data_IF_301417612916
#
_entry.id   IF_301417612916
#
_cell.length_a   1.000
_cell.length_b   1.000
_cell.length_c   1.000
_cell.angle_alpha   90.00
_cell.angle_beta   90.00
_cell.angle_gamma   90.00
#
_symmetry.space_group_name_H-M   'P 1'
#
loop_
_entity.id
_entity.type
_entity.pdbx_description
1 polymer ?
#
# COMPACT_ATOMS: atom_id res chain seq x y z
N UNK A 1 -9.34 34.07 -35.52
CA UNK A 1 -9.56 35.36 -36.18
C UNK A 1 -11.18 35.94 -35.86
N UNK A 2 -11.45 36.40 -34.97
CA UNK A 2 -12.56 36.70 -34.86
C UNK A 2 -12.64 38.83 -35.02
N UNK A 3 -13.64 38.96 -35.63
CA UNK A 3 -13.15 40.26 -36.35
C UNK A 3 -13.50 41.45 -35.39
N UNK A 4 -12.32 42.27 -35.34
CA UNK A 4 -12.41 43.35 -34.26
C UNK A 4 -14.13 44.28 -34.96
N UNK A 5 -14.80 44.37 -34.18
CA UNK A 5 -15.95 45.02 -34.27
C UNK A 5 -15.23 46.47 -33.71
N UNK A 6 -15.08 47.84 -34.54
CA UNK A 6 -14.90 49.22 -34.36
C UNK A 6 -16.05 49.86 -34.15
N UNK A 7 -16.30 49.39 -32.57
CA UNK A 7 -16.95 50.97 -32.11
C UNK A 7 -16.38 51.96 -30.93
N UNK A 8 -15.59 52.97 -32.05
CA UNK A 8 -15.35 54.33 -31.12
C UNK A 8 -16.34 54.71 -30.12
N UNK A 9 -16.49 54.72 -29.26
CA UNK A 9 -17.02 55.97 -28.45
C UNK A 9 -17.10 57.47 -28.76
N UNK A 10 -17.68 57.96 -29.67
CA UNK A 10 -17.86 59.46 -29.84
C UNK A 10 -18.24 59.80 -28.73
N UNK A 11 -17.76 59.90 -27.80
CA UNK A 11 -18.59 60.67 -26.29
C UNK A 11 -18.63 62.58 -26.38
N UNK A 12 -19.57 63.29 -27.08
CA UNK A 12 -19.25 64.95 -27.16
C UNK A 12 -19.12 65.37 -26.04
N UNK A 13 -19.45 64.79 -25.05
CA UNK A 13 -19.09 66.11 -23.35
C UNK A 13 -18.40 64.86 -22.42
N UNK A 14 -17.52 65.38 -21.72
CA UNK A 14 -16.59 64.46 -20.49
C UNK A 14 -17.92 64.22 -18.81
N UNK A 15 -18.26 63.10 -19.13
CA UNK A 15 -18.77 63.03 -17.58
C UNK A 15 -18.52 64.26 -16.21
N UNK A 16 -19.96 64.47 -16.12
CA UNK A 16 -20.00 65.26 -14.47
C UNK A 16 -18.82 64.86 -13.35
N UNK A 17 -17.63 65.31 -12.49
CA UNK A 17 -16.79 65.09 -11.67
C UNK A 17 -17.66 64.37 -10.49
N UNK A 18 -18.62 64.08 -10.21
CA UNK A 18 -19.20 63.30 -8.99
C UNK A 18 -19.84 61.90 -9.88
N UNK A 19 -19.17 61.82 -11.15
CA UNK A 19 -20.10 60.23 -11.51
C UNK A 19 -18.71 59.33 -11.69
N UNK A 20 -17.62 59.16 -10.89
CA UNK A 20 -16.88 58.51 -10.39
C UNK A 20 -17.11 57.82 -9.52
N UNK A 21 -17.43 58.49 -7.94
CA UNK A 21 -17.87 58.18 -6.90
C UNK A 21 -19.34 57.32 -6.89
N UNK A 22 -20.22 57.23 -7.93
CA UNK A 22 -21.59 57.19 -7.66
C UNK A 22 -21.52 55.53 -7.52
N UNK A 23 -22.19 55.10 -6.05
CA UNK A 23 -22.37 54.36 -5.67
C UNK A 23 -23.65 53.26 -6.92
N UNK A 24 -23.42 51.86 -7.24
CA UNK A 24 -24.27 51.06 -7.96
C UNK A 24 -24.27 49.72 -7.71
N UNK A 25 -25.40 49.47 -7.71
CA UNK A 25 -25.99 47.85 -7.87
C UNK A 25 -25.91 47.03 -8.70
N UNK A 26 -25.83 47.58 -10.14
CA UNK A 26 -25.94 47.18 -11.45
C UNK A 26 -25.31 48.33 -12.72
N UNK A 27 -25.12 47.42 -13.80
CA UNK A 27 -25.08 48.73 -14.54
C UNK A 27 -25.87 49.83 -15.10
N UNK A 28 -26.92 49.43 -14.66
CA UNK A 28 -28.17 50.22 -15.41
C UNK A 28 -28.70 51.55 -14.38
N UNK A 29 -27.26 51.35 -13.41
CA UNK A 29 -27.33 52.73 -12.19
C UNK A 29 -26.49 53.57 -12.58
N UNK A 30 -25.59 53.42 -13.75
CA UNK A 30 -24.80 54.52 -14.27
C UNK A 30 -25.39 55.09 -15.21
N UNK A 31 -26.33 55.78 -15.28
CA UNK A 31 -26.88 56.66 -15.98
C UNK A 31 -26.12 58.29 -16.05
N UNK A 32 -26.17 58.66 -16.71
CA UNK A 32 -25.93 60.23 -17.22
C UNK A 32 -27.12 61.11 -17.07
N UNK A 33 -26.94 62.13 -16.14
CA UNK A 33 -28.06 63.47 -16.27
C UNK A 33 -29.65 63.42 -17.03
N UNK A 34 -28.58 63.06 -18.20
CA UNK A 34 -29.73 63.25 -19.44
C UNK A 34 -30.69 61.69 -19.56
N UNK A 35 -30.33 60.64 -18.87
CA UNK A 35 -31.41 59.58 -18.83
C UNK A 35 -30.85 58.46 -19.76
N UNK A 36 -29.29 58.15 -20.60
CA UNK A 36 -28.52 57.31 -21.38
C UNK A 36 -27.80 57.01 -20.10
N UNK A 37 -27.46 55.51 -20.30
CA UNK A 37 -26.62 54.82 -20.22
C UNK A 37 -24.74 54.98 -20.61
N UNK A 38 -24.27 55.24 -19.56
CA UNK A 38 -22.93 56.65 -19.55
C UNK A 38 -22.00 55.27 -19.08
N UNK A 39 -21.75 54.34 -17.99
CA UNK A 39 -20.85 53.67 -17.75
C UNK A 39 -20.78 52.25 -16.70
N UNK A 40 -20.35 51.58 -16.45
CA UNK A 40 -20.42 49.96 -15.73
C UNK A 40 -20.32 50.31 -14.36
N UNK A 41 -21.10 49.39 -13.81
CA UNK A 41 -21.17 49.15 -12.25
C UNK A 41 -19.95 48.17 -11.94
N UNK A 42 -18.80 48.89 -11.41
CA UNK A 42 -16.89 48.57 -11.15
C UNK A 42 -17.09 47.95 -9.66
N UNK A 43 -16.60 46.57 -9.22
CA UNK A 43 -16.06 46.45 -7.91
C UNK A 43 -15.25 47.14 -7.23
N UNK A 44 -14.87 47.82 -5.95
CA UNK A 44 -13.57 48.31 -5.98
C UNK A 44 -13.02 46.97 -4.57
N UNK A 45 -11.94 47.36 -3.82
CA UNK A 45 -11.07 46.62 -3.57
C UNK A 45 -11.27 46.80 -1.99
N UNK A 46 -12.15 47.22 -1.66
CA UNK A 46 -13.03 47.64 -0.14
C UNK A 46 -14.20 46.95 -0.56
N UNK A 47 -14.68 46.23 -1.31
CA UNK A 47 -15.66 45.31 -1.90
C UNK A 47 -16.97 46.39 -2.14
N UNK A 48 -17.12 47.63 -2.21
CA UNK A 48 -18.43 48.42 -2.72
C UNK A 48 -18.20 48.73 -4.18
N UNK A 49 -19.05 49.14 -4.62
CA UNK A 49 -19.28 49.25 -6.33
C UNK A 49 -19.56 50.76 -6.68
N UNK A 50 -18.71 51.14 -7.47
CA UNK A 50 -18.91 52.66 -8.43
C UNK A 50 -18.89 52.72 -9.72
N UNK A 51 -19.62 53.09 -10.62
CA UNK A 51 -19.74 53.73 -11.50
C UNK A 51 -18.27 53.97 -12.16
N UNK A 52 -17.90 53.79 -13.51
CA UNK A 52 -16.45 53.69 -14.27
C UNK A 52 -16.53 53.77 -15.94
N UNK A 53 -16.23 54.18 -16.56
CA UNK A 53 -16.26 54.74 -18.04
C UNK A 53 -15.04 53.30 -18.71
N UNK A 54 -15.48 52.67 -19.97
CA UNK A 54 -14.89 51.95 -20.81
C UNK A 54 -13.63 52.98 -21.23
N UNK A 55 -12.56 52.41 -21.35
CA UNK A 55 -11.42 52.75 -21.54
C UNK A 55 -10.01 52.03 -22.42
N UNK A 56 -8.80 52.96 -23.44
CA UNK A 56 -8.54 51.97 -24.05
C UNK A 56 -6.87 52.62 -23.49
N UNK A 57 -6.11 53.55 -23.56
CA UNK A 57 -5.35 53.72 -22.65
C UNK A 57 -5.17 55.05 -21.77
N UNK A 58 -6.21 55.82 -21.57
CA UNK A 58 -5.88 57.11 -20.89
C UNK A 58 -7.38 56.95 -20.10
N UNK A 59 -6.87 56.96 -18.66
CA UNK A 59 -7.71 57.29 -17.59
C UNK A 59 -7.64 58.36 -16.63
N UNK A 60 -8.50 59.09 -16.10
CA UNK A 60 -8.22 60.27 -14.76
C UNK A 60 -6.77 60.36 -13.91
N UNK A 61 -6.44 60.76 -13.32
CA UNK A 61 -5.21 60.97 -12.27
C UNK A 61 -5.98 60.10 -11.03
N UNK A 62 -4.96 59.05 -10.84
CA UNK A 62 -5.61 58.00 -9.72
C UNK A 62 -6.02 57.13 -10.36
N UNK A 63 -6.58 56.48 -11.17
CA UNK A 63 -6.79 55.48 -12.21
C UNK A 63 -5.91 54.94 -13.16
N UNK A 64 -5.81 53.72 -12.99
CA UNK A 64 -5.32 52.80 -14.51
C UNK A 64 -6.55 51.68 -15.35
N UNK A 65 -6.10 51.82 -16.49
CA UNK A 65 -6.95 50.78 -17.40
C UNK A 65 -6.80 49.46 -16.97
N UNK A 66 -8.23 48.76 -16.40
CA UNK A 66 -8.06 47.52 -16.29
C UNK A 66 -8.87 46.99 -17.16
N UNK A 67 -8.85 45.23 -17.44
CA UNK A 67 -9.87 44.72 -17.85
C UNK A 67 -10.52 43.92 -17.23
N UNK A 68 -11.85 44.64 -17.07
CA UNK A 68 -13.01 43.87 -16.34
C UNK A 68 -13.74 42.77 -17.26
N UNK A 69 -14.32 41.73 -16.21
CA UNK A 69 -15.34 40.66 -16.93
C UNK A 69 -16.31 41.66 -17.72
N UNK A 70 -17.34 41.50 -19.09
CA UNK A 70 -18.49 41.82 -19.01
C UNK A 70 -19.54 41.03 -18.82
N UNK A 71 -20.11 41.22 -17.37
CA UNK A 71 -21.50 41.07 -16.94
C UNK A 71 -22.23 40.30 -17.72
N UNK A 72 -22.13 39.10 -18.40
CA UNK A 72 -23.30 37.98 -19.41
C UNK A 72 -22.46 38.61 -20.63
N UNK A 73 -21.12 38.14 -20.58
CA UNK A 73 -20.23 37.98 -21.84
C UNK A 73 -19.15 37.25 -21.64
N UNK A 74 -18.63 36.56 -22.75
CA UNK A 74 -17.31 36.48 -22.71
C UNK A 74 -16.15 37.13 -23.08
N UNK A 75 -16.48 38.11 -23.33
CA UNK A 75 -15.28 39.51 -23.97
C UNK A 75 -14.90 40.19 -22.96
N UNK A 76 -13.93 40.67 -23.03
CA UNK A 76 -13.67 41.92 -21.90
C UNK A 76 -13.52 43.09 -22.13
N UNK A 77 -13.84 43.92 -21.19
CA UNK A 77 -13.83 45.51 -21.08
C UNK A 77 -12.94 46.02 -20.43
N UNK A 78 -12.18 46.90 -21.10
CA UNK A 78 -11.60 47.43 -20.38
C UNK A 78 -11.81 48.69 -19.33
N UNK A 79 -11.84 49.11 -18.46
CA UNK A 79 -12.49 50.13 -17.49
C UNK A 79 -11.30 50.83 -16.91
N UNK A 80 -11.77 51.95 -16.45
CA UNK A 80 -10.85 52.76 -15.26
C UNK A 80 -11.17 52.31 -13.96
N UNK A 81 -9.98 51.43 -13.30
CA UNK A 81 -9.93 51.47 -11.86
C UNK A 81 -9.38 52.27 -10.89
N UNK A 82 -9.29 52.38 -9.72
CA UNK A 82 -8.59 52.96 -8.95
C UNK A 82 -7.20 52.33 -8.75
N UNK A 83 -5.91 53.18 -8.39
CA UNK A 83 -4.67 52.66 -8.58
C UNK A 83 -3.99 52.21 -7.09
N UNK A 84 -5.26 51.77 -6.60
CA UNK A 84 -4.75 51.20 -4.83
C UNK A 84 -3.63 49.92 -5.56
N UNK A 85 -2.52 50.34 -4.90
CA UNK A 85 -1.44 49.34 -4.87
C UNK A 85 -1.11 48.19 -4.05
N UNK A 86 -1.87 48.20 -3.28
CA UNK A 86 -2.01 47.12 -2.06
C UNK A 86 -2.27 45.50 -2.28
N UNK A 87 -3.34 45.63 -3.43
CA UNK A 87 -3.50 44.10 -3.47
C UNK A 87 -3.95 43.93 -4.95
N UNK A 88 -3.31 42.30 -5.51
CA UNK A 88 -4.04 42.28 -6.77
C UNK A 88 -5.49 42.25 -6.37
N UNK A 89 -6.47 42.32 -7.42
CA UNK A 89 -7.90 41.97 -7.12
C UNK A 89 -7.62 40.49 -7.62
N UNK A 90 -7.76 39.45 -7.19
CA UNK A 90 -7.62 38.24 -7.24
C UNK A 90 -8.98 38.20 -8.24
N UNK A 91 -8.58 37.81 -9.53
CA UNK A 91 -9.49 37.49 -10.87
C UNK A 91 -9.51 36.16 -10.04
N UNK A 92 -10.70 35.89 -9.92
CA UNK A 92 -11.59 34.90 -9.24
C UNK A 92 -12.42 34.57 -11.02
N UNK A 93 -12.01 32.95 -11.30
CA UNK A 93 -12.25 32.88 -12.61
C UNK A 93 -11.30 32.79 -13.93
N UNK A 94 -9.71 32.08 -14.29
CA UNK A 94 -9.11 31.98 -15.07
C UNK A 94 -10.18 30.78 -16.38
N UNK A 95 -10.12 32.48 -17.02
CA UNK A 95 -10.96 31.11 -18.27
C UNK A 95 -9.80 30.32 -18.87
N UNK A 96 -10.61 28.95 -19.49
CA UNK A 96 -9.81 27.77 -20.39
C UNK A 96 -10.34 27.29 -20.64
N UNK A 97 -9.64 26.55 -21.89
CA UNK A 97 -10.14 25.49 -22.55
C UNK A 97 -9.92 24.14 -22.64
N UNK A 98 -8.52 23.64 -21.68
CA UNK A 98 -8.28 22.41 -21.57
C UNK A 98 -7.82 22.48 -20.15
N UNK A 99 -7.85 21.56 -19.62
CA UNK A 99 -6.96 21.80 -18.02
C UNK A 99 -5.89 21.96 -17.87
N UNK A 100 -4.80 21.92 -19.12
CA UNK A 100 -3.93 22.07 -19.16
C UNK A 100 -4.15 23.76 -19.48
N UNK A 101 -4.71 25.03 -19.30
CA UNK A 101 -4.99 25.96 -19.42
C UNK A 101 -4.87 26.38 -17.63
N UNK A 102 -5.09 25.47 -17.03
CA UNK A 102 -5.23 25.59 -15.68
C UNK A 102 -4.22 25.92 -14.63
N UNK A 103 -3.21 25.18 -15.25
CA UNK A 103 -1.66 24.87 -14.59
C UNK A 103 -1.28 26.13 -13.81
N UNK A 104 -1.25 26.83 -14.43
CA UNK A 104 -0.60 28.43 -14.00
C UNK A 104 -1.47 29.20 -12.74
N UNK A 105 -3.05 28.56 -13.03
CA UNK A 105 -3.93 28.78 -11.55
C UNK A 105 -3.56 28.17 -10.41
N UNK A 106 -2.46 27.11 -10.20
CA UNK A 106 -2.85 25.71 -9.69
C UNK A 106 -1.70 26.45 -8.97
N UNK A 107 -0.88 27.35 -8.57
CA UNK A 107 0.19 27.40 -7.51
C UNK A 107 -0.27 27.49 -5.63
N UNK A 108 0.24 26.74 -5.55
CA UNK A 108 -0.11 26.45 -3.69
C UNK A 108 -1.44 25.72 -3.41
N UNK A 109 -1.58 24.78 -4.13
CA UNK A 109 -3.43 24.09 -4.37
C UNK A 109 -2.59 22.59 -3.35
N UNK A 110 -1.77 22.51 -3.18
CA UNK A 110 -0.96 21.25 -2.26
C UNK A 110 -1.55 19.73 -3.21
N UNK A 111 -1.17 18.80 -3.19
CA UNK A 111 -0.77 17.34 -3.70
C UNK A 111 -1.74 16.79 -3.79
N UNK A 112 -2.79 16.91 -3.08
CA UNK A 112 -4.13 16.47 -3.58
C UNK A 112 -5.05 17.34 -3.68
N UNK A 113 -5.01 18.78 -4.42
CA UNK A 113 -5.81 18.68 -5.38
C UNK A 113 -5.07 19.14 -6.83
N UNK A 114 -6.03 19.45 -8.03
CA UNK A 114 -5.77 19.41 -9.05
C UNK A 114 -6.89 20.73 -9.63
N UNK A 115 -5.93 21.14 -10.20
CA UNK A 115 -6.98 22.55 -11.29
C UNK A 115 -7.41 22.11 -12.75
N UNK A 116 -8.75 22.10 -12.72
CA UNK A 116 -9.45 21.23 -13.93
C UNK A 116 -9.85 22.59 -14.77
N UNK A 117 -10.33 22.09 -16.27
CA UNK A 117 -10.97 23.31 -16.57
C UNK A 117 -12.98 22.98 -16.34
N UNK A 118 -13.76 23.73 -16.14
CA UNK A 118 -14.89 23.25 -16.07
C UNK A 118 -15.36 23.07 -17.31
N UNK A 119 -16.09 22.08 -17.88
CA UNK A 119 -16.77 21.98 -19.48
C UNK A 119 -17.63 22.90 -19.84
N UNK A 120 -18.54 23.32 -18.40
CA UNK A 120 -19.58 24.07 -18.58
C UNK A 120 -19.92 25.71 -18.42
N UNK A 121 -19.02 26.30 -17.75
CA UNK A 121 -18.14 27.22 -17.46
C UNK A 121 -17.06 27.76 -17.89
N UNK A 122 -16.18 27.15 -18.62
CA UNK A 122 -14.75 27.08 -19.27
C UNK A 122 -14.40 28.50 -18.74
N UNK A 123 -14.59 27.54 -17.17
CA UNK A 123 -13.23 28.31 -16.40
C UNK A 123 -12.64 27.28 -15.14
N UNK A 124 -11.70 27.84 -14.53
CA UNK A 124 -10.37 26.69 -14.08
C UNK A 124 -11.34 27.06 -12.51
N UNK A 125 -11.20 25.06 -11.92
CA UNK A 125 -12.19 25.38 -10.54
C UNK A 125 -10.77 24.39 -10.38
N UNK A 126 -10.95 24.25 -8.60
CA UNK A 126 -10.01 23.20 -7.97
C UNK A 126 -10.79 22.63 -7.27
N UNK A 127 -10.39 21.01 -7.51
CA UNK A 127 -11.42 19.77 -7.49
C UNK A 127 -9.92 18.95 -6.46
N UNK A 128 -10.58 18.30 -6.11
CA UNK A 128 -9.55 17.14 -5.10
C UNK A 128 -9.37 15.71 -6.24
N UNK A 129 -8.00 15.31 -5.97
CA UNK A 129 -7.63 14.03 -6.74
C UNK A 129 -8.48 13.05 -6.15
N UNK A 130 -8.59 11.95 -7.34
CA UNK A 130 -8.69 10.85 -7.01
C UNK A 130 -8.80 10.42 -5.26
N UNK A 131 -9.45 9.36 -4.54
CA UNK A 131 -9.08 8.79 -3.33
C UNK A 131 -8.25 7.98 -3.70
N UNK A 132 -7.23 7.84 -2.44
CA UNK A 132 -6.54 6.95 -3.17
C UNK A 132 -5.15 7.07 -3.60
N UNK A 133 -5.10 8.26 -4.81
CA UNK A 133 -4.01 8.80 -5.22
C UNK A 133 -2.98 9.05 -4.64
N UNK A 134 -1.54 8.34 -5.23
CA UNK A 134 -0.51 8.85 -4.20
C UNK A 134 0.12 10.60 -4.23
N UNK A 135 0.49 10.68 -3.46
CA UNK A 135 0.36 12.06 -3.01
C UNK A 135 1.71 12.09 -2.08
N UNK A 136 2.57 13.53 -1.84
CA UNK A 136 3.66 13.45 -0.35
C UNK A 136 3.20 14.77 0.37
N UNK A 137 3.21 14.42 1.20
CA UNK A 137 3.35 15.48 2.84
C UNK A 137 4.20 16.49 2.44
N UNK A 138 5.08 16.15 2.44
CA UNK A 138 6.48 16.80 2.10
C UNK A 138 7.19 16.63 3.79
N UNK A 139 6.93 15.67 4.06
CA UNK A 139 7.47 14.99 5.27
C UNK A 139 8.73 13.98 4.79
N UNK A 140 10.16 14.13 5.13
CA UNK A 140 11.13 12.86 4.60
C UNK A 140 10.91 11.93 5.48
N UNK A 141 10.50 11.55 6.51
CA UNK A 141 10.18 10.50 7.47
C UNK A 141 8.86 9.52 7.04
N UNK A 142 8.05 10.19 6.25
CA UNK A 142 6.85 9.07 5.96
C UNK A 142 6.98 8.36 4.32
N UNK A 143 6.35 7.69 3.79
CA UNK A 143 6.37 7.19 2.37
C UNK A 143 4.65 6.63 2.51
N UNK A 144 4.82 6.30 1.27
CA UNK A 144 2.98 5.73 0.62
C UNK A 144 1.93 6.48 1.06
N UNK A 145 1.87 7.64 1.06
CA UNK A 145 0.81 8.87 1.03
C UNK A 145 0.23 8.83 0.19
N UNK A 146 -1.56 9.11 0.47
CA UNK A 146 -2.38 8.96 -0.31
C UNK A 146 -3.41 10.17 -0.45
N UNK A 147 -4.32 10.36 -0.94
CA UNK A 147 -5.23 11.82 -1.04
C UNK A 147 -6.09 11.00 -0.15
N UNK A 148 -6.70 11.70 1.07
CA UNK A 148 -7.96 11.78 1.50
C UNK A 148 -8.58 13.02 1.68
N UNK A 149 -9.54 13.08 0.78
CA UNK A 149 -11.20 13.99 1.30
C UNK A 149 -10.02 15.48 0.97
N UNK A 150 -8.77 15.35 -0.26
CA UNK A 150 -8.04 16.78 -0.84
C UNK A 150 -7.14 16.91 0.33
N UNK A 151 -6.45 16.19 1.24
CA UNK A 151 -5.34 16.48 1.74
C UNK A 151 -4.30 14.93 1.83
N UNK A 152 -3.03 15.26 2.02
CA UNK A 152 -2.25 13.65 1.83
C UNK A 152 -2.73 12.99 3.49
N UNK A 153 -2.56 11.96 3.29
CA UNK A 153 -2.63 11.17 4.76
C UNK A 153 -0.66 11.20 5.31
N UNK A 154 -1.03 11.07 6.60
CA UNK A 154 0.32 11.03 7.26
C UNK A 154 1.28 9.95 6.85
N UNK A 155 0.94 9.17 5.55
CA UNK A 155 1.61 7.79 5.31
C UNK A 155 2.14 6.69 6.59
N UNK A 156 3.38 6.22 6.03
CA UNK A 156 3.84 5.37 6.60
C UNK A 156 5.41 5.49 7.26
N UNK A 157 5.44 5.78 8.35
CA UNK A 157 6.94 6.23 8.90
C UNK A 157 7.71 5.44 8.36
N UNK A 158 8.99 5.81 8.60
CA UNK A 158 10.09 5.54 7.49
C UNK A 158 10.97 4.53 8.60
N UNK A 159 11.26 3.51 8.70
CA UNK A 159 12.59 2.83 9.73
C UNK A 159 13.17 3.31 9.24
N UNK A 160 14.17 3.97 10.17
CA UNK A 160 15.62 4.95 10.40
C UNK A 160 16.82 3.71 10.88
N UNK A 161 16.50 2.52 11.63
CA UNK A 161 17.30 1.55 11.94
C UNK A 161 18.67 0.65 11.23
N UNK A 162 19.70 1.61 11.29
CA UNK A 162 20.95 0.74 10.25
C UNK A 162 21.11 -0.36 11.11
N UNK A 163 20.95 -0.84 11.85
CA UNK A 163 21.46 -2.37 12.58
C UNK A 163 22.79 -2.11 13.08
N UNK A 164 22.65 -0.66 13.97
CA UNK A 164 24.02 -0.18 14.20
C UNK A 164 24.40 0.50 15.48
N UNK A 165 25.11 -0.67 16.19
CA UNK A 165 24.63 -0.39 17.75
C UNK A 165 25.19 0.94 18.45
N UNK A 166 26.28 1.45 17.70
CA UNK A 166 27.06 2.69 17.83
C UNK A 166 26.51 4.13 16.67
N UNK A 167 25.20 4.07 16.49
CA UNK A 167 24.52 5.30 16.30
C UNK A 167 22.94 5.13 16.71
N UNK A 168 22.89 6.67 16.78
CA UNK A 168 21.67 6.91 17.35
C UNK A 168 20.65 7.12 16.18
N UNK A 169 19.55 6.94 15.54
CA UNK A 169 19.24 6.73 14.45
C UNK A 169 17.81 7.46 14.71
N UNK A 170 17.97 8.84 13.97
CA UNK A 170 16.80 9.75 14.16
C UNK A 170 16.04 10.24 13.26
N UNK A 171 14.66 9.94 12.73
CA UNK A 171 14.26 10.78 11.15
C UNK A 171 13.89 12.79 11.81
N UNK A 172 14.34 13.00 10.62
CA UNK A 172 14.30 14.53 10.46
C UNK A 172 13.07 14.79 8.98
N UNK A 173 12.12 15.30 9.53
CA UNK A 173 11.33 15.76 8.64
C UNK A 173 11.52 16.17 7.27
N UNK A 174 12.64 17.34 7.44
CA UNK A 174 13.44 17.53 5.97
C UNK A 174 14.39 16.98 5.09
N UNK A 175 14.88 16.25 6.18
CA UNK A 175 16.67 15.39 5.47
C UNK A 175 16.00 13.93 5.16
N UNK A 176 15.28 13.32 6.21
CA UNK A 176 14.94 11.73 6.39
C UNK A 176 16.02 11.33 7.66
N UNK A 177 15.75 9.90 7.22
CA UNK A 177 17.03 9.51 8.48
C UNK A 177 18.30 10.15 8.58
N UNK A 178 18.31 9.88 10.09
CA UNK A 178 19.99 10.95 10.27
C UNK A 178 20.51 9.99 11.26
N UNK A 179 21.67 9.29 10.91
CA UNK A 179 22.47 8.47 12.25
C UNK A 179 23.59 9.29 12.49
N UNK A 180 23.64 9.62 14.25
CA UNK A 180 24.77 10.43 14.68
C UNK A 180 24.86 8.96 15.58
N UNK A 181 26.86 9.06 15.70
CA UNK A 181 27.41 8.41 15.96
C UNK A 181 27.48 8.46 17.79
N UNK A 182 27.20 7.48 18.45
CA UNK A 182 27.01 7.28 20.14
C UNK A 182 28.94 6.84 20.59
N UNK A 183 28.67 7.22 21.63
CA UNK A 183 29.90 6.27 22.74
C UNK A 183 29.29 5.65 23.59
N UNK A 184 29.88 4.30 24.35
CA UNK A 184 29.18 3.49 25.12
C UNK A 184 29.76 2.23 24.84
N UNK A 185 28.99 0.90 26.09
CA UNK A 185 29.67 -0.19 25.89
C UNK A 185 28.35 -0.41 24.24
N UNK A 186 28.80 -1.47 23.59
CA UNK A 186 28.03 -1.93 22.11
C UNK A 186 28.72 -3.72 22.12
N UNK A 187 27.99 -4.09 21.35
CA UNK A 187 28.16 -5.71 20.82
C UNK A 187 28.86 -5.79 19.38
N UNK A 188 30.38 -5.89 19.43
CA UNK A 188 31.10 -6.40 17.73
C UNK A 188 30.48 -7.51 16.93
N UNK A 189 29.22 -8.40 17.39
CA UNK A 189 29.15 -9.56 17.47
C UNK A 189 30.38 -10.66 17.30
N UNK A 190 31.66 -10.33 17.70
CA UNK A 190 32.42 -10.85 17.32
C UNK A 190 32.85 -11.53 19.49
N UNK A 191 32.33 -12.92 18.86
CA UNK A 191 32.82 -13.85 20.33
C UNK A 191 34.29 -13.67 20.95
N UNK A 192 34.88 -13.40 20.22
CA UNK A 192 36.53 -13.23 20.65
C UNK A 192 36.76 -12.02 21.03
N UNK A 193 36.19 -11.19 21.33
CA UNK A 193 36.40 -9.41 21.94
C UNK A 193 35.95 -9.86 22.93
N UNK A 194 36.41 -8.90 23.86
CA UNK A 194 35.91 -8.56 25.10
C UNK A 194 35.78 -6.64 25.66
N UNK A 195 35.24 -6.61 25.90
CA UNK A 195 35.32 -4.87 26.28
C UNK A 195 34.67 -3.74 24.96
N UNK A 196 33.91 -4.17 24.13
CA UNK A 196 33.21 -3.50 23.22
C UNK A 196 33.11 -2.38 23.29
N UNK A 197 33.24 -1.35 22.62
CA UNK A 197 32.95 0.00 22.60
C UNK A 197 32.81 0.60 21.55
N UNK A 198 31.99 1.33 20.93
CA UNK A 198 31.59 2.55 20.14
C UNK A 198 32.93 3.52 20.37
N UNK A 199 33.34 3.62 18.75
CA UNK A 199 34.40 4.70 18.24
C UNK A 199 33.79 4.92 17.37
N UNK A 200 33.61 6.54 17.40
CA UNK A 200 33.54 7.18 15.87
C UNK A 200 32.46 6.30 14.79
N UNK A 201 31.35 5.26 15.45
CA UNK A 201 30.14 5.03 15.06
C UNK A 201 30.50 3.14 14.42
N UNK A 202 31.65 3.14 14.75
CA UNK A 202 32.03 1.52 14.53
C UNK A 202 32.49 0.50 16.11
N UNK A 203 31.48 -0.48 16.38
CA UNK A 203 31.32 -1.19 17.46
C UNK A 203 33.07 -1.77 17.39
N UNK A 204 33.70 -1.91 17.97
CA UNK A 204 35.16 -2.64 18.35
C UNK A 204 35.01 -3.29 20.16
N UNK A 205 35.58 -4.34 19.83
CA UNK A 205 36.22 -4.86 21.33
C UNK A 205 37.46 -4.78 21.10
N UNK A 206 38.26 -5.38 22.42
CA UNK A 206 39.63 -5.88 22.54
C UNK A 206 40.03 -7.14 22.25
N UNK A 207 40.96 -7.52 21.59
CA UNK A 207 41.42 -8.92 21.73
C UNK A 207 41.47 -9.62 23.24
N UNK A 208 40.59 -10.55 23.78
CA UNK A 208 39.97 -10.83 25.22
C UNK A 208 40.07 -12.21 25.88
N UNK A 209 38.89 -13.05 24.67
CA UNK A 209 38.69 -14.32 24.51
C UNK A 209 39.86 -15.43 23.42
N UNK A 210 40.09 -16.30 24.02
CA UNK A 210 41.13 -17.25 22.82
C UNK A 210 40.09 -17.38 21.89
N UNK A 211 40.01 -16.78 20.62
CA UNK A 211 39.31 -17.09 19.41
C UNK A 211 40.03 -18.41 19.06
N UNK A 212 39.29 -19.49 19.11
CA UNK A 212 39.76 -20.59 19.06
C UNK A 212 40.26 -21.09 17.64
N UNK A 213 40.07 -20.17 16.55
CA UNK A 213 40.18 -20.39 14.95
C UNK A 213 40.26 -19.34 14.65
N UNK A 214 40.86 -18.70 13.16
CA UNK A 214 40.88 -17.72 12.01
C UNK A 214 40.23 -18.27 11.17
N UNK A 215 40.34 -19.51 10.57
CA UNK A 215 40.10 -20.19 9.28
C UNK A 215 39.00 -21.77 9.96
N UNK A 216 38.67 -22.22 8.89
CA UNK A 216 37.96 -23.34 9.42
C UNK A 216 39.04 -24.72 9.43
N UNK A 217 40.51 -24.53 8.73
CA UNK A 217 41.49 -24.96 9.20
C UNK A 217 41.43 -25.48 10.21
N UNK A 218 41.43 -24.18 11.28
CA UNK A 218 42.09 -24.28 12.71
C UNK A 218 40.87 -25.32 13.35
N UNK A 219 40.04 -25.59 13.01
CA UNK A 219 38.70 -26.57 13.34
C UNK A 219 39.58 -27.49 13.20
N UNK A 220 39.80 -28.08 12.54
CA UNK A 220 40.27 -29.29 11.84
C UNK A 220 41.33 -30.48 12.77
N UNK A 221 41.83 -29.73 13.75
CA UNK A 221 42.27 -30.24 14.81
C UNK A 221 41.34 -30.82 15.85
N UNK A 222 40.24 -30.15 16.03
CA UNK A 222 39.82 -29.99 16.64
C UNK A 222 38.18 -31.33 16.73
N UNK A 223 38.39 -31.77 15.40
CA UNK A 223 37.45 -32.99 14.57
C UNK A 223 37.53 -33.68 15.85
N UNK A 224 36.41 -34.99 16.07
CA UNK A 224 36.34 -36.41 17.01
C UNK A 224 36.58 -37.50 16.11
N UNK A 225 36.58 -36.99 14.43
CA UNK A 225 36.39 -38.03 12.60
C UNK A 225 34.66 -38.89 13.33
N UNK A 226 33.73 -38.11 13.80
CA UNK A 226 32.77 -38.66 13.95
C UNK A 226 31.91 -37.52 13.14
N UNK A 227 31.61 -38.48 11.64
CA UNK A 227 30.90 -37.80 10.75
C UNK A 227 29.70 -37.47 10.85
N UNK A 228 28.96 -38.84 11.89
CA UNK A 228 27.29 -38.70 12.40
C UNK A 228 27.05 -37.26 12.84
N UNK A 229 27.88 -36.51 13.80
CA UNK A 229 27.58 -35.31 14.51
C UNK A 229 28.12 -33.68 13.73
N UNK A 230 28.44 -33.67 12.41
CA UNK A 230 28.60 -32.98 11.54
C UNK A 230 30.03 -32.38 11.61
N UNK A 231 30.71 -31.40 10.73
CA UNK A 231 31.62 -31.13 10.64
C UNK A 231 32.19 -29.45 11.81
N UNK A 232 33.11 -29.12 12.08
CA UNK A 232 33.09 -28.38 12.44
C UNK A 232 33.65 -27.08 11.74
N UNK A 233 33.52 -25.55 11.65
CA UNK A 233 33.45 -24.60 10.47
C UNK A 233 33.90 -23.38 11.96
N UNK A 234 34.45 -22.65 11.53
CA UNK A 234 35.40 -21.28 11.80
C UNK A 234 33.87 -20.47 12.02
N UNK A 235 32.96 -20.30 13.04
CA UNK A 235 32.13 -18.58 12.81
C UNK A 235 31.92 -18.10 14.21
N UNK A 236 32.44 -16.52 13.40
CA UNK A 236 32.84 -15.89 14.55
C UNK A 236 33.95 -15.92 15.82
N UNK A 237 34.78 -17.08 15.17
CA UNK A 237 36.17 -17.66 16.26
C UNK A 237 35.95 -18.35 17.05
N UNK A 238 34.72 -19.03 16.61
CA UNK A 238 34.77 -20.44 17.42
C UNK A 238 34.40 -21.95 16.31
N UNK A 239 35.18 -22.89 16.70
CA UNK A 239 34.79 -23.95 15.70
C UNK A 239 33.14 -24.44 16.38
N UNK A 240 31.80 -24.73 15.48
CA UNK A 240 30.92 -24.30 15.71
C UNK A 240 30.29 -26.00 14.69
N UNK A 241 29.62 -26.84 15.02
CA UNK A 241 29.08 -27.74 14.09
C UNK A 241 28.32 -26.88 12.42
N UNK A 242 28.89 -27.33 11.74
CA UNK A 242 28.16 -27.06 10.25
C UNK A 242 26.36 -27.48 10.42
N UNK A 243 25.40 -27.04 10.62
CA UNK A 243 24.45 -27.84 10.34
C UNK A 243 24.20 -28.66 9.11
N UNK A 244 24.72 -28.38 8.14
CA UNK A 244 24.16 -28.62 7.00
C UNK A 244 25.31 -29.88 6.70
N UNK A 245 26.63 -30.37 7.40
CA UNK A 245 27.06 -31.52 7.20
C UNK A 245 26.56 -32.59 8.65
N UNK A 246 25.36 -31.85 8.88
CA UNK A 246 25.00 -33.24 10.04
C UNK A 246 24.35 -34.48 9.31
N UNK A 247 24.82 -35.28 9.49
CA UNK A 247 24.22 -36.86 9.02
C UNK A 247 22.92 -36.80 9.55
N UNK A 248 21.63 -36.80 9.17
CA UNK A 248 20.43 -37.27 9.76
C UNK A 248 19.86 -38.75 8.63
N UNK A 249 19.68 -39.94 9.69
CA UNK A 249 19.67 -40.71 9.18
C UNK A 249 17.70 -41.07 9.54
N UNK A 250 17.28 -41.08 8.38
CA UNK A 250 15.44 -41.76 8.36
C UNK A 250 15.03 -42.81 8.77
N UNK A 251 14.72 -43.27 10.19
CA UNK A 251 14.04 -44.03 10.18
C UNK A 251 12.90 -44.36 10.00
N UNK A 252 12.43 -45.73 9.74
CA UNK A 252 10.96 -46.17 9.25
C UNK A 252 10.28 -47.09 10.37
N UNK A 253 9.11 -47.33 10.16
CA UNK A 253 8.55 -48.74 11.10
C UNK A 253 9.16 -49.63 11.23
N UNK A 254 9.88 -50.11 9.54
CA UNK A 254 10.18 -51.28 8.94
C UNK A 254 11.77 -51.34 8.36
N UNK A 255 12.42 -50.33 9.05
CA UNK A 255 13.61 -50.09 9.45
C UNK A 255 14.79 -49.42 9.79
N UNK A 256 14.95 -49.47 11.04
CA UNK A 256 16.44 -48.81 11.33
C UNK A 256 17.50 -48.42 11.49
N UNK A 257 17.64 -47.40 11.03
CA UNK A 257 18.95 -46.63 10.64
C UNK A 257 19.89 -46.11 11.30
N UNK A 258 21.15 -46.68 11.27
CA UNK A 258 22.04 -45.85 12.27
C UNK A 258 23.53 -46.02 11.39
N UNK A 259 23.90 -44.16 11.80
CA UNK A 259 25.01 -43.31 11.00
C UNK A 259 26.22 -44.00 11.46
N UNK A 260 26.93 -44.93 10.00
CA UNK A 260 28.69 -44.95 10.97
C UNK A 260 29.15 -43.84 10.62
N UNK A 261 29.76 -43.29 12.39
CA UNK A 261 30.44 -42.67 12.44
C UNK A 261 32.01 -42.05 11.25
N UNK A 262 32.59 -43.30 10.77
CA UNK A 262 33.67 -42.93 9.92
C UNK A 262 33.91 -42.38 8.69
N UNK A 263 32.32 -42.81 8.22
CA UNK A 263 31.95 -42.73 6.67
C UNK A 263 31.00 -41.70 6.56
N UNK A 264 30.14 -41.31 7.61
CA UNK A 264 29.07 -40.59 8.06
C UNK A 264 27.52 -41.84 6.93
N UNK A 265 28.15 -42.53 6.56
CA UNK A 265 27.03 -43.02 5.62
C UNK A 265 25.68 -43.81 6.88
N UNK A 266 24.32 -43.74 6.46
CA UNK A 266 23.37 -44.47 6.94
C UNK A 266 23.58 -45.98 6.98
N UNK A 267 23.58 -46.56 7.19
CA UNK A 267 23.36 -48.33 7.96
C UNK A 267 22.04 -48.42 7.88
N UNK A 268 21.50 -49.72 7.19
CA UNK A 268 20.11 -50.41 7.65
C UNK A 268 19.62 -51.31 7.96
N UNK A 269 19.41 -51.56 8.91
CA UNK A 269 19.13 -52.46 9.44
C UNK A 269 17.05 -52.86 9.51
N UNK A 270 17.09 -54.18 8.87
CA UNK A 270 15.73 -54.47 8.68
C UNK A 270 14.87 -55.09 9.29
N UNK A 271 13.37 -54.82 9.98
CA UNK A 271 12.94 -55.62 10.63
C UNK A 271 12.38 -56.46 10.22
N UNK A 272 12.45 -57.84 10.39
CA UNK A 272 11.95 -59.27 9.97
C UNK A 272 10.70 -58.65 9.42
N UNK A 273 11.10 -59.46 8.22
CA UNK A 273 9.73 -60.20 7.19
C UNK A 273 8.76 -60.71 7.84
N UNK A 274 7.28 -59.71 7.98
CA UNK A 274 6.13 -60.40 8.45
C UNK A 274 5.75 -59.87 10.03
N UNK A 275 6.72 -58.72 10.64
CA UNK A 275 7.02 -57.96 11.83
C UNK A 275 5.75 -57.13 11.38
N UNK A 276 4.78 -57.47 12.34
CA UNK A 276 3.36 -56.27 12.20
C UNK A 276 4.07 -54.29 12.24
N UNK A 277 3.28 -53.81 11.12
CA UNK A 277 3.61 -52.61 10.90
C UNK A 277 2.20 -51.71 10.92
N UNK A 278 2.46 -50.38 10.62
CA UNK A 278 1.10 -49.66 9.94
C UNK A 278 1.43 -48.85 9.14
N UNK A 279 1.13 -49.07 7.92
CA UNK A 279 1.20 -47.95 6.88
C UNK A 279 0.73 -46.80 6.72
N UNK A 280 -0.20 -45.88 7.68
CA UNK A 280 -0.81 -45.05 8.05
C UNK A 280 -1.87 -45.40 6.90
N UNK A 281 -2.34 -46.37 6.58
CA UNK A 281 -3.82 -46.30 5.55
C UNK A 281 -4.52 -46.64 6.46
N UNK A 282 -5.16 -45.99 7.00
CA UNK A 282 -7.05 -46.87 7.14
C UNK A 282 -7.80 -47.67 7.08
N UNK A 283 -7.45 -48.10 5.59
CA UNK A 283 -8.17 -49.10 5.11
C UNK A 283 -7.57 -50.25 5.09
N UNK A 284 -6.18 -50.25 5.08
CA UNK A 284 -5.65 -51.57 5.74
C UNK A 284 -5.40 -52.07 7.23
N UNK A 285 -5.29 -53.82 6.82
CA UNK A 285 -5.22 -54.41 8.20
C UNK A 285 -4.46 -55.61 7.85
N UNK A 286 -4.03 -55.63 9.64
CA UNK A 286 -2.66 -56.49 9.93
C UNK A 286 -1.46 -56.21 8.81
N UNK A 287 -0.85 -54.88 8.59
CA UNK A 287 -0.01 -54.45 7.72
C UNK A 287 1.29 -55.33 8.55
N UNK A 288 1.93 -55.61 7.21
CA UNK A 288 3.55 -56.25 7.85
C UNK A 288 4.33 -55.42 7.11
N UNK A 289 5.92 -55.86 7.81
CA UNK A 289 7.22 -55.30 7.11
C UNK A 289 7.66 -56.27 5.98
N UNK A 290 7.85 -55.81 4.80
CA UNK A 290 8.56 -56.31 3.48
C UNK A 290 9.66 -55.94 2.95
N UNK A 291 10.63 -56.29 3.40
CA UNK A 291 11.92 -55.38 2.73
C UNK A 291 12.25 -54.28 3.17
N UNK A 292 12.19 -54.24 3.80
CA UNK A 292 12.13 -52.87 5.40
C UNK A 292 10.93 -51.51 4.50
N UNK A 293 10.09 -52.02 3.84
CA UNK A 293 8.55 -51.06 3.45
C UNK A 293 7.14 -51.87 4.47
N UNK A 294 6.81 -51.08 5.04
CA UNK A 294 5.55 -51.52 5.54
C UNK A 294 4.40 -51.91 4.43
N UNK A 295 4.04 -52.70 4.05
CA UNK A 295 3.24 -52.92 3.15
C UNK A 295 1.46 -53.44 3.83
N UNK A 296 0.64 -52.47 3.30
CA UNK A 296 -0.96 -52.84 4.07
C UNK A 296 -1.59 -54.32 3.55
N UNK A 297 -1.78 -54.89 5.03
CA UNK A 297 -2.32 -56.32 4.77
C UNK A 297 -4.06 -56.23 3.80
N UNK A 298 -4.63 -56.64 4.60
CA UNK A 298 -6.20 -56.98 4.48
C UNK A 298 -7.02 -55.70 3.95
N UNK A 299 -7.45 -55.55 2.76
CA UNK A 299 -8.23 -54.16 2.51
C UNK A 299 -9.97 -54.23 2.88
N UNK A 300 -9.96 -53.36 4.26
CA UNK A 300 -11.68 -53.63 4.39
C UNK A 300 -12.31 -52.27 4.26
N UNK A 301 -11.82 -51.33 2.89
CA UNK A 301 -12.82 -50.57 2.32
C UNK A 301 -13.53 -50.95 1.20
N UNK A 302 -12.54 -52.12 0.29
CA UNK A 302 -13.37 -52.47 -0.50
C UNK A 302 -14.40 -54.12 -0.27
N UNK A 303 -14.47 -54.00 0.91
CA UNK A 303 -15.24 -55.74 0.91
C UNK A 303 -16.30 -54.59 2.41
N UNK A 304 -16.68 -53.86 2.68
CA UNK A 304 -17.76 -53.79 3.86
C UNK A 304 -18.73 -54.43 3.51
N UNK A 305 -19.81 -54.73 4.48
CA UNK A 305 -20.87 -55.26 4.62
C UNK A 305 -22.25 -54.42 5.00
N UNK A 306 -21.73 -53.20 5.99
CA UNK A 306 -22.76 -52.55 6.72
C UNK A 306 -21.86 -51.38 6.89
N UNK A 307 -22.38 -50.06 7.34
CA UNK A 307 -22.13 -49.00 7.03
C UNK A 307 -21.22 -48.43 8.21
N UNK A 308 -21.51 -49.27 9.48
CA UNK A 308 -20.65 -49.27 10.33
C UNK A 308 -18.81 -49.12 10.42
N UNK A 309 -18.20 -50.35 9.32
CA UNK A 309 -17.53 -50.94 8.88
C UNK A 309 -16.82 -49.29 8.21
N UNK A 310 -17.30 -48.50 7.82
CA UNK A 310 -17.04 -47.30 6.77
C UNK A 310 -15.99 -46.31 7.58
N UNK A 311 -17.19 -46.31 9.38
CA UNK A 311 -16.09 -45.18 9.96
C UNK A 311 -14.60 -45.38 10.24
N UNK A 312 -14.00 -46.29 9.34
CA UNK A 312 -12.55 -46.44 9.63
C UNK A 312 -12.07 -45.49 8.52
N UNK A 313 -12.63 -44.95 7.40
CA UNK A 313 -12.30 -44.14 6.39
C UNK A 313 -13.09 -42.47 6.54
N UNK A 314 -13.40 -42.44 7.66
CA UNK A 314 -14.25 -41.02 8.39
C UNK A 314 -13.39 -40.20 8.41
N UNK A 315 -12.91 -39.26 8.25
CA UNK A 315 -11.90 -38.30 8.07
C UNK A 315 -12.07 -37.45 9.25
N UNK A 316 -13.42 -37.28 10.25
CA UNK A 316 -14.17 -36.36 10.81
C UNK A 316 -14.79 -35.09 9.44
N UNK A 317 -14.51 -35.01 8.94
CA UNK A 317 -14.94 -33.79 7.89
C UNK A 317 -16.33 -33.81 7.82
N UNK A 318 -17.20 -33.20 8.91
CA UNK A 318 -18.61 -32.73 8.91
C UNK A 318 -18.89 -32.20 7.58
N UNK A 319 -18.18 -31.34 6.83
CA UNK A 319 -18.94 -31.17 5.41
C UNK A 319 -18.42 -32.50 4.55
N UNK A 320 -17.62 -33.31 4.40
CA UNK A 320 -17.92 -33.88 3.48
C UNK A 320 -18.86 -35.08 3.11
N UNK A 321 -19.33 -35.26 4.80
CA UNK A 321 -20.49 -36.65 4.49
C UNK A 321 -19.93 -37.31 5.18
N UNK A 322 -20.98 -38.43 6.10
CA UNK A 322 -20.54 -39.63 6.48
C UNK A 322 -20.28 -40.76 5.03
N UNK A 323 -19.30 -41.35 5.28
CA UNK A 323 -18.83 -42.30 4.21
C UNK A 323 -20.12 -43.54 4.85
N UNK A 324 -20.52 -44.32 3.75
CA UNK A 324 -21.48 -45.69 3.70
C UNK A 324 -21.20 -46.42 3.02
N UNK A 325 -21.85 -47.78 3.44
CA UNK A 325 -21.70 -48.85 2.34
C UNK A 325 -22.21 -49.11 1.56
N UNK A 326 -21.76 -48.90 0.14
CA UNK A 326 -22.48 -49.09 -0.94
C UNK A 326 -21.62 -49.72 -2.34
N UNK A 327 -22.53 -51.32 -2.26
CA UNK A 327 -22.16 -52.24 -3.40
C UNK A 327 -20.79 -52.63 -2.63
N UNK A 328 -20.33 -52.85 -1.64
CA UNK A 328 -19.44 -53.42 -0.89
C UNK A 328 -18.17 -52.20 -0.70
N UNK A 329 -18.04 -51.20 -1.14
CA UNK A 329 -17.56 -50.31 -1.57
C UNK A 329 -17.87 -49.10 -0.36
N UNK A 330 -16.99 -48.28 0.55
CA UNK A 330 -17.57 -47.31 1.24
C UNK A 330 -17.36 -46.42 1.08
N UNK A 331 -18.10 -45.71 0.24
CA UNK A 331 -18.30 -44.20 -0.89
C UNK A 331 -18.71 -42.75 0.27
N UNK A 332 -18.49 -42.04 0.26
CA UNK A 332 -19.37 -40.94 0.87
C UNK A 332 -20.17 -40.27 0.20
N UNK A 333 -21.57 -40.57 0.38
CA UNK A 333 -23.10 -40.20 0.10
C UNK A 333 -23.49 -38.92 0.32
N UNK A 334 -23.81 -38.16 -1.11
CA UNK A 334 -24.25 -36.75 -1.08
C UNK A 334 -25.59 -36.16 -0.31
N UNK A 335 -25.74 -37.15 0.29
CA UNK A 335 -26.96 -37.13 1.44
C UNK A 335 -26.27 -36.38 2.43
N UNK A 336 -25.23 -36.50 3.33
CA UNK A 336 -24.48 -36.30 4.56
C UNK A 336 -23.90 -35.24 3.82
N UNK A 337 -23.64 -34.33 3.48
CA UNK A 337 -22.65 -33.44 2.55
C UNK A 337 -24.05 -32.09 2.77
N UNK A 338 -22.75 -31.25 3.95
CA UNK A 338 -23.26 -29.90 4.46
C UNK A 338 -22.92 -29.48 3.17
N UNK A 339 -24.36 -28.39 2.30
CA UNK A 339 -24.02 -27.91 1.50
C UNK A 339 -24.35 -26.33 1.92
N UNK A 340 -23.26 -25.83 1.84
CA UNK A 340 -23.47 -23.86 2.43
C UNK A 340 -24.54 -23.03 1.48
N UNK A 341 -25.34 -22.47 2.30
CA UNK A 341 -26.37 -21.22 1.50
C UNK A 341 -25.52 -20.62 0.55
N UNK A 342 -25.77 -19.94 -0.68
CA UNK A 342 -24.95 -19.06 -1.24
C UNK A 342 -24.97 -17.58 -0.11
N UNK A 343 -24.35 -16.68 -0.73
CA UNK A 343 -24.32 -15.23 0.05
C UNK A 343 -24.99 -14.56 -1.01
N UNK A 344 -25.92 -13.39 -0.62
CA UNK A 344 -26.89 -12.45 -1.30
C UNK A 344 -25.38 -11.47 -1.95
N UNK A 345 -24.60 -11.39 -1.02
CA UNK A 345 -23.38 -10.79 -1.50
C UNK A 345 -22.52 -11.35 -2.62
N UNK A 346 -22.14 -11.01 -3.94
CA UNK A 346 -21.50 -11.88 -4.38
C UNK A 346 -19.65 -11.55 -4.43
N UNK A 347 -19.55 -10.88 -3.17
CA UNK A 347 -17.92 -11.06 -2.78
C UNK A 347 -17.88 -11.51 -1.71
N UNK A 348 -18.77 -12.12 -0.63
CA UNK A 348 -18.98 -13.29 0.52
C UNK A 348 -19.03 -14.62 -0.05
N UNK A 349 -18.21 -15.83 0.26
CA UNK A 349 -18.39 -16.77 0.05
C UNK A 349 -18.64 -17.46 1.65
N UNK A 350 -19.40 -18.63 1.30
CA UNK A 350 -19.91 -19.22 2.52
C UNK A 350 -19.15 -20.60 2.25
N UNK A 351 -18.54 -21.02 3.57
CA UNK A 351 -17.76 -22.37 3.22
C UNK A 351 -17.80 -22.92 4.46
N UNK A 352 -17.99 -24.39 4.91
CA UNK A 352 -18.20 -25.33 5.60
C UNK A 352 -16.73 -25.24 6.37
N UNK A 353 -16.97 -25.45 7.57
CA UNK A 353 -16.30 -25.29 8.46
C UNK A 353 -15.59 -27.57 8.79
N UNK A 354 -14.62 -27.88 8.43
CA UNK A 354 -14.96 -28.96 8.52
C UNK A 354 -15.17 -30.13 9.59
N UNK A 355 -14.57 -29.22 11.08
CA UNK A 355 -14.57 -29.81 12.19
C UNK A 355 -16.25 -29.63 13.03
N UNK A 356 -16.99 -28.99 12.35
CA UNK A 356 -18.49 -28.22 13.34
C UNK A 356 -19.12 -28.35 11.99
N UNK A 357 -19.04 -28.80 11.04
CA UNK A 357 -20.16 -28.41 9.78
C UNK A 357 -21.06 -27.43 9.97
N UNK A 358 -20.13 -26.08 10.48
CA UNK A 358 -20.84 -24.83 10.58
C UNK A 358 -20.39 -24.09 9.01
N UNK A 359 -21.69 -23.34 8.37
CA UNK A 359 -21.17 -22.29 7.34
C UNK A 359 -20.60 -21.05 8.29
N UNK A 360 -19.26 -20.43 7.75
CA UNK A 360 -18.73 -19.74 7.93
C UNK A 360 -18.44 -18.53 6.74
N UNK A 361 -19.08 -17.21 6.58
CA UNK A 361 -19.01 -16.56 6.01
C UNK A 361 -17.41 -15.62 6.15
N UNK A 362 -16.64 -15.96 4.62
CA UNK A 362 -15.14 -15.05 4.42
C UNK A 362 -15.29 -14.28 3.18
N UNK A 363 -14.46 -13.46 3.36
CA UNK A 363 -14.53 -12.40 2.03
C UNK A 363 -13.45 -13.64 0.89
N UNK A 364 -14.17 -13.36 -0.13
CA UNK A 364 -13.53 -13.59 -1.50
C UNK A 364 -12.11 -13.42 -1.11
N UNK A 365 -10.98 -14.39 -2.14
CA UNK A 365 -9.56 -14.15 -2.36
C UNK A 365 -9.70 -12.44 -3.03
N UNK A 366 -8.56 -12.00 -3.10
CA UNK A 366 -8.25 -10.44 -3.42
C UNK A 366 -7.92 -10.92 -5.22
N UNK A 367 -9.01 -10.00 -5.81
CA UNK A 367 -8.43 -10.40 -7.30
C UNK A 367 -9.62 -11.28 -7.63
N UNK A 368 -10.64 -11.84 -7.18
CA UNK A 368 -11.76 -12.99 -7.58
C UNK A 368 -12.65 -11.96 -8.13
N UNK A 369 -13.34 -11.73 -9.06
CA UNK A 369 -14.18 -10.78 -9.97
C UNK A 369 -15.66 -11.26 -9.03
N UNK A 370 -16.24 -9.94 -8.76
CA UNK A 370 -17.57 -10.43 -8.38
C UNK A 370 -18.02 -8.87 -8.93
N UNK A 371 -19.14 -8.95 -9.07
CA UNK A 371 -20.38 -8.31 -9.31
C UNK A 371 -20.62 -7.26 -8.44
N UNK A 372 -20.45 -6.03 -8.87
CA UNK A 372 -21.12 -5.08 -7.31
C UNK A 372 -22.52 -4.88 -7.20
N UNK A 373 -23.76 -5.91 -8.02
CA UNK A 373 -24.42 -5.96 -8.10
C UNK A 373 -25.36 -4.77 -9.48
N UNK A 374 -24.49 -3.97 -9.70
CA UNK A 374 -24.71 -2.88 -11.03
C UNK A 374 -24.31 -3.69 -12.03
N UNK A 375 -25.61 -3.16 -12.75
CA UNK A 375 -26.04 -3.75 -14.49
C UNK A 375 -25.18 -3.04 -15.50
N UNK A 376 -24.16 -2.08 -14.99
CA UNK A 376 -23.78 -0.96 -15.84
C UNK A 376 -22.15 -1.18 -15.91
N UNK A 377 -21.07 -2.16 -14.95
CA UNK A 377 -19.76 -2.38 -15.08
C UNK A 377 -19.59 -3.60 -15.41
N UNK A 378 -18.76 -3.33 -16.63
CA UNK A 378 -18.13 -4.97 -17.47
C UNK A 378 -17.06 -5.22 -16.58
#
# INVERSE_FOLDING_TARGET
>A
MKTMRTLAPVFPTAPPPDFWEQPCDGHDDCISKDGNQFGYCVPTADGSKHCSIGCIENCPEGYSCSAVLNPGGSDYLFVCTPDDKSKPIEVTEIACKSDADCEQAATDIGPCKQALCSASDAICIIANRAEGAPCSSGDACTHSEVCISGSCSDGVALDCNDDNPCTENNCHSETGCVSTNIDGKCDDANQCTDNDQCNAGVCSGTPGKECKCETNKDCEELEDEDLCNGTLVCNGGQCVVDASSLVQCEDSICSITSCNPKNGQCETELSDDGSACDDSDNCTTLDSCQAGVCIGGDNICDSCTNDLECSVVDDGDLCNGVPKCVEGQCVTTQDSVVVCPVSDNPCIANSCIPDSGVCEASSQADGTQCSDGDLCTV
#
